data_IF_748059832933
#
_entry.id   IF_748059832933
#
_cell.length_a   1.000
_cell.length_b   1.000
_cell.length_c   1.000
_cell.angle_alpha   90.00
_cell.angle_beta   90.00
_cell.angle_gamma   90.00
#
_symmetry.space_group_name_H-M   'P 1'
#
loop_
_entity.id
_entity.type
_entity.pdbx_description
1 polymer ?
#
# COMPACT_ATOMS: atom_id res chain seq x y z
N UNK A 1 29.42 -2.52 -70.91
CA UNK A 1 28.16 -3.79 -70.42
C UNK A 1 28.17 -4.84 -69.30
N UNK A 2 27.79 -5.06 -68.01
CA UNK A 2 26.41 -4.03 -68.10
C UNK A 2 26.71 -3.53 -66.54
N UNK A 3 25.77 -2.19 -65.96
CA UNK A 3 25.69 -1.83 -64.80
C UNK A 3 24.35 -2.61 -64.01
N UNK A 4 24.43 -2.39 -62.49
CA UNK A 4 23.24 -3.04 -61.81
C UNK A 4 23.77 -1.68 -60.68
N UNK A 5 22.71 -0.59 -60.72
CA UNK A 5 22.36 -0.09 -59.69
C UNK A 5 20.87 -0.76 -58.66
N UNK A 6 21.30 -1.22 -57.40
CA UNK A 6 19.77 -1.60 -56.81
C UNK A 6 19.80 -0.05 -55.43
N UNK A 7 19.12 0.72 -55.46
CA UNK A 7 18.05 1.55 -54.47
C UNK A 7 17.41 0.26 -53.71
N UNK A 8 18.02 0.50 -52.68
CA UNK A 8 16.49 0.04 -51.65
C UNK A 8 16.47 0.80 -50.43
N UNK A 9 14.82 1.15 -50.71
CA UNK A 9 14.29 1.72 -49.40
C UNK A 9 14.66 2.46 -48.46
N UNK A 10 14.54 3.97 -48.90
CA UNK A 10 13.96 4.68 -47.85
C UNK A 10 12.95 4.14 -46.83
N UNK A 11 13.16 4.01 -45.48
CA UNK A 11 12.65 3.91 -44.42
C UNK A 11 11.63 5.50 -44.45
N UNK A 12 10.04 5.41 -44.33
CA UNK A 12 9.54 6.30 -43.96
C UNK A 12 9.83 6.56 -42.54
N UNK A 13 10.27 8.15 -42.33
CA UNK A 13 10.20 8.67 -41.37
C UNK A 13 9.42 8.45 -40.10
N UNK A 14 10.54 7.83 -39.06
CA UNK A 14 9.57 7.34 -38.21
C UNK A 14 8.47 8.60 -37.37
N UNK A 15 7.44 8.49 -37.21
CA UNK A 15 6.42 9.42 -36.73
C UNK A 15 6.54 9.31 -35.32
N UNK A 16 6.49 10.54 -34.88
CA UNK A 16 7.08 10.03 -33.58
C UNK A 16 5.45 10.11 -32.57
N UNK A 17 5.46 8.74 -32.29
CA UNK A 17 4.41 8.67 -31.37
C UNK A 17 4.12 9.57 -29.89
N UNK A 18 3.92 10.76 -30.48
CA UNK A 18 3.16 12.14 -29.13
C UNK A 18 2.05 10.91 -28.32
N UNK A 19 2.46 10.31 -27.66
CA UNK A 19 1.93 9.71 -26.72
C UNK A 19 1.65 10.58 -26.03
N UNK A 20 1.35 12.36 -25.74
CA UNK A 20 1.48 13.66 -25.49
C UNK A 20 -0.20 13.76 -25.63
N UNK A 21 -1.14 14.03 -24.10
CA UNK A 21 -2.54 14.10 -24.39
C UNK A 21 -3.15 12.77 -23.76
N UNK A 22 -3.48 12.67 -22.92
CA UNK A 22 -4.06 12.88 -21.45
C UNK A 22 -3.81 13.07 -20.03
N UNK A 23 -3.74 14.83 -19.92
CA UNK A 23 -3.74 15.48 -18.50
C UNK A 23 -4.76 15.14 -17.79
N UNK A 24 -4.64 14.01 -16.76
CA UNK A 24 -5.95 13.90 -15.81
C UNK A 24 -6.41 12.19 -16.41
N UNK A 25 -5.96 11.48 -15.15
CA UNK A 25 -7.52 10.14 -15.71
C UNK A 25 -9.17 10.72 -14.98
N UNK A 26 -9.09 11.63 -16.00
CA UNK A 26 -10.98 11.86 -15.94
C UNK A 26 -11.33 11.18 -16.36
N UNK A 27 -12.82 10.44 -15.66
CA UNK A 27 -13.69 9.37 -16.21
C UNK A 27 -14.53 10.02 -16.60
N UNK A 28 -14.94 9.67 -18.32
CA UNK A 28 -16.00 10.20 -18.82
C UNK A 28 -17.39 9.66 -18.61
N UNK A 29 -17.39 9.41 -16.96
CA UNK A 29 -18.79 9.53 -16.50
C UNK A 29 -19.60 10.55 -17.17
N UNK A 30 -20.12 10.55 -17.82
CA UNK A 30 -21.26 11.27 -18.29
C UNK A 30 -22.21 10.96 -17.55
N UNK A 31 -22.19 11.33 -15.94
CA UNK A 31 -23.01 11.78 -15.19
C UNK A 31 -23.80 12.96 -15.53
N UNK A 32 -24.73 12.78 -15.74
CA UNK A 32 -26.15 13.54 -16.05
C UNK A 32 -26.38 14.20 -14.77
N UNK A 33 -25.43 14.93 -14.32
CA UNK A 33 -25.73 15.76 -12.92
C UNK A 33 -26.24 17.12 -13.37
N UNK A 34 -27.63 17.00 -13.32
CA UNK A 34 -28.83 18.39 -13.03
C UNK A 34 -27.83 18.90 -11.41
N UNK A 35 -26.91 19.48 -11.13
CA UNK A 35 -26.31 19.25 -9.94
C UNK A 35 -27.48 20.43 -8.99
N UNK A 36 -28.56 19.96 -7.94
CA UNK A 36 -29.56 20.76 -7.39
C UNK A 36 -28.30 21.49 -6.44
N UNK A 37 -28.26 22.84 -6.70
CA UNK A 37 -27.63 23.96 -5.99
C UNK A 37 -27.96 24.12 -4.54
N UNK A 38 -28.70 22.96 -4.14
CA UNK A 38 -29.37 22.91 -2.76
C UNK A 38 -27.68 22.63 -1.49
N UNK A 39 -27.72 23.60 -0.90
CA UNK A 39 -26.94 23.97 0.45
C UNK A 39 -26.85 22.60 1.17
N UNK A 40 -25.67 22.27 1.20
CA UNK A 40 -25.52 21.02 2.39
C UNK A 40 -25.00 21.79 4.05
N UNK A 41 -26.12 21.65 5.08
CA UNK A 41 -25.82 22.04 5.98
C UNK A 41 -25.97 21.14 7.10
N UNK A 42 -24.66 20.65 7.89
CA UNK A 42 -24.62 19.92 8.97
C UNK A 42 -24.32 20.65 10.18
N UNK A 43 -24.39 20.36 11.11
CA UNK A 43 -23.80 21.07 12.55
C UNK A 43 -22.90 20.51 12.62
N UNK A 44 -21.30 21.23 13.11
CA UNK A 44 -20.21 20.75 13.68
C UNK A 44 -20.51 19.31 14.54
N UNK A 45 -19.52 18.83 14.05
CA UNK A 45 -19.31 17.00 14.50
C UNK A 45 -20.40 16.08 13.49
N UNK A 46 -21.34 16.91 12.96
CA UNK A 46 -22.45 15.97 12.19
C UNK A 46 -21.35 15.45 10.97
N UNK A 47 -22.30 14.15 10.46
CA UNK A 47 -21.98 13.83 9.30
C UNK A 47 -23.37 12.98 8.82
N UNK A 48 -23.91 13.04 7.57
CA UNK A 48 -24.74 12.47 6.34
C UNK A 48 -24.61 11.88 5.37
N UNK A 49 -25.17 11.26 5.09
CA UNK A 49 -24.95 9.47 3.79
C UNK A 49 -25.65 10.46 2.94
N UNK A 50 -25.42 10.90 1.46
CA UNK A 50 -25.81 11.31 0.25
C UNK A 50 -25.88 10.23 -0.78
N UNK A 51 -26.71 8.88 -0.25
CA UNK A 51 -27.25 7.86 -1.39
C UNK A 51 -27.54 8.43 -2.73
N UNK A 52 -28.21 9.25 -2.76
CA UNK A 52 -29.12 10.05 -4.26
C UNK A 52 -27.82 10.40 -4.87
N UNK A 53 -26.38 10.83 -4.38
CA UNK A 53 -25.33 11.83 -4.92
C UNK A 53 -24.63 10.80 -5.50
N UNK A 54 -24.48 9.55 -4.87
CA UNK A 54 -23.65 8.35 -5.43
C UNK A 54 -24.40 8.01 -6.76
N UNK A 55 -23.62 7.16 -7.32
CA UNK A 55 -23.48 6.92 -9.11
C UNK A 55 -24.06 5.40 -8.95
N UNK A 56 -23.88 4.61 -7.93
CA UNK A 56 -23.97 2.93 -7.62
C UNK A 56 -22.70 2.43 -8.04
N UNK A 57 -22.17 3.11 -9.17
CA UNK A 57 -20.85 2.18 -9.65
C UNK A 57 -19.18 2.48 -9.50
N UNK A 58 -19.18 3.54 -9.48
CA UNK A 58 -17.66 4.40 -9.24
C UNK A 58 -17.65 5.18 -7.72
N UNK A 59 -19.09 5.21 -6.99
CA UNK A 59 -19.09 5.83 -6.03
C UNK A 59 -20.38 4.72 -5.18
N UNK A 60 -20.48 4.01 -4.21
CA UNK A 60 -21.30 3.01 -3.75
C UNK A 60 -22.20 3.72 -2.70
N UNK A 61 -21.62 4.56 -1.84
CA UNK A 61 -21.66 5.43 -0.88
C UNK A 61 -21.12 6.54 -0.50
N UNK A 62 -21.94 8.12 -0.08
CA UNK A 62 -21.17 8.76 -0.33
C UNK A 62 -21.56 10.02 1.19
N UNK A 63 -20.37 9.69 2.29
CA UNK A 63 -20.79 10.26 3.33
C UNK A 63 -19.74 11.70 3.17
N UNK A 64 -20.79 12.88 4.20
CA UNK A 64 -19.89 14.20 4.62
C UNK A 64 -20.28 14.30 5.60
N UNK A 65 -19.41 15.00 6.49
CA UNK A 65 -18.89 14.98 8.07
C UNK A 65 -18.39 16.37 7.70
N UNK A 66 -18.56 16.93 8.82
CA UNK A 66 -18.21 18.71 9.26
C UNK A 66 -17.74 18.56 10.69
N UNK A 67 -16.42 19.30 11.08
CA UNK A 67 -15.50 18.76 11.92
C UNK A 67 -16.35 19.61 13.39
N UNK A 68 -15.54 18.78 14.48
CA UNK A 68 -16.02 19.82 15.92
C UNK A 68 -15.97 20.64 15.80
N UNK A 69 -14.72 21.51 15.41
CA UNK A 69 -14.48 22.65 15.33
C UNK A 69 -15.71 23.90 14.40
N UNK A 70 -16.15 22.97 13.55
CA UNK A 70 -16.51 23.61 12.43
C UNK A 70 -15.99 24.29 11.28
N UNK A 71 -14.51 24.16 11.26
CA UNK A 71 -13.99 24.41 10.33
C UNK A 71 -13.83 23.89 9.12
N UNK A 72 -14.34 22.54 9.19
CA UNK A 72 -14.37 22.19 7.11
C UNK A 72 -15.29 21.32 7.01
N UNK A 73 -15.25 21.25 6.19
CA UNK A 73 -16.05 19.56 5.91
C UNK A 73 -15.45 19.10 4.99
N UNK A 74 -15.40 17.24 5.27
CA UNK A 74 -14.80 16.40 4.75
C UNK A 74 -16.33 15.22 3.74
N UNK A 75 -15.63 14.82 2.67
CA UNK A 75 -16.73 13.67 1.62
C UNK A 75 -15.28 12.72 1.83
N UNK A 76 -16.32 11.51 1.49
CA UNK A 76 -15.58 10.22 1.96
C UNK A 76 -16.68 9.23 0.97
N UNK A 77 -16.69 9.11 -0.13
CA UNK A 77 -16.82 8.50 -0.99
C UNK A 77 -16.05 7.00 -0.93
N UNK A 78 -17.31 5.72 -0.52
CA UNK A 78 -17.03 4.65 -0.68
C UNK A 78 -16.81 3.36 -1.31
N UNK A 79 -16.15 2.16 -2.17
CA UNK A 79 -16.84 1.27 -2.79
C UNK A 79 -16.64 0.05 -2.59
N UNK A 80 -17.22 -0.76 -2.55
CA UNK A 80 -17.09 -2.11 -2.27
C UNK A 80 -16.12 -2.83 -3.90
N UNK A 81 -14.99 -3.58 -3.24
CA UNK A 81 -14.16 -3.70 -4.30
C UNK A 81 -14.13 -5.62 -3.23
N UNK A 82 -14.45 -6.29 -4.80
CA UNK A 82 -14.26 -8.02 -5.18
C UNK A 82 -12.52 -7.96 -5.29
N UNK A 83 -11.77 -8.18 -4.42
CA UNK A 83 -10.29 -8.45 -4.36
C UNK A 83 -10.20 -9.76 -4.49
N UNK A 84 -10.84 -10.54 -3.93
CA UNK A 84 -11.25 -12.21 -4.52
C UNK A 84 -11.22 -12.50 -6.32
N UNK A 85 -12.13 -12.04 -7.14
CA UNK A 85 -11.94 -12.13 -8.65
C UNK A 85 -10.62 -11.30 -8.94
N UNK A 86 -10.50 -10.39 -8.66
CA UNK A 86 -8.91 -9.28 -8.99
C UNK A 86 -7.99 -10.60 -9.19
N UNK A 87 -7.59 -10.87 -7.64
CA UNK A 87 -6.41 -11.54 -7.75
C UNK A 87 -6.48 -13.40 -8.32
N UNK A 88 -8.17 -13.61 -8.84
CA UNK A 88 -7.95 -14.73 -9.36
C UNK A 88 -7.89 -15.12 -11.00
N UNK A 89 -8.57 -13.55 -11.38
CA UNK A 89 -8.12 -13.45 -12.40
C UNK A 89 -6.55 -12.93 -12.61
N UNK A 90 -5.72 -12.18 -12.47
CA UNK A 90 -4.22 -12.05 -12.62
C UNK A 90 -3.60 -13.54 -12.45
N UNK A 91 -3.95 -14.41 -11.14
CA UNK A 91 -3.21 -15.58 -11.04
C UNK A 91 -4.78 -16.35 -10.60
N UNK A 92 -4.94 -17.01 -11.93
CA UNK A 92 -5.58 -18.40 -11.41
C UNK A 92 -5.41 -19.19 -10.79
N UNK A 93 -3.98 -19.35 -10.47
CA UNK A 93 -3.61 -20.45 -9.27
C UNK A 93 -4.39 -20.17 -7.50
N UNK A 94 -4.14 -18.92 -7.73
CA UNK A 94 -4.88 -18.93 -6.45
C UNK A 94 -6.56 -18.41 -6.75
N UNK A 95 -7.20 -19.82 -6.10
CA UNK A 95 -8.43 -20.03 -6.03
C UNK A 95 -9.12 -20.94 -4.75
N UNK A 96 -10.81 -20.74 -4.58
CA UNK A 96 -11.02 -21.20 -3.34
C UNK A 96 -10.72 -20.79 -2.11
N UNK A 97 -10.04 -22.07 -1.46
CA UNK A 97 -9.63 -22.26 -0.25
C UNK A 97 -8.18 -21.71 -0.45
N UNK A 98 -7.19 -22.20 -1.59
CA UNK A 98 -5.50 -21.25 -1.49
C UNK A 98 -6.01 -19.99 -1.21
N UNK A 99 -6.97 -19.49 -2.18
CA UNK A 99 -7.55 -17.96 -2.19
C UNK A 99 -7.43 -17.32 -0.91
N UNK A 100 -8.43 -17.98 -0.17
CA UNK A 100 -9.07 -18.02 1.47
C UNK A 100 -7.61 -17.49 2.44
N UNK A 101 -6.57 -18.44 2.20
CA UNK A 101 -5.52 -18.72 3.11
C UNK A 101 -4.20 -17.43 2.57
N UNK A 102 -4.22 -17.37 0.80
CA UNK A 102 -3.39 -16.60 0.75
C UNK A 102 -3.74 -14.79 1.39
N UNK A 103 -5.13 -14.48 1.06
CA UNK A 103 -5.79 -13.45 1.46
C UNK A 103 -4.97 -12.99 2.91
N UNK A 104 -5.71 -14.08 3.53
CA UNK A 104 -5.50 -14.05 5.28
C UNK A 104 -4.70 -13.43 5.63
N UNK A 105 -3.72 -14.65 5.23
CA UNK A 105 -2.04 -14.12 5.27
C UNK A 105 -1.22 -12.60 4.73
N UNK A 106 -1.64 -12.49 3.82
CA UNK A 106 -0.81 -11.50 2.95
C UNK A 106 -1.76 -9.89 3.68
N UNK A 107 -3.09 -9.99 3.95
CA UNK A 107 -3.61 -8.96 4.40
C UNK A 107 -3.73 -7.68 4.93
N UNK A 108 -2.02 -8.13 5.84
CA UNK A 108 -1.49 -6.72 6.52
C UNK A 108 -0.78 -5.94 5.25
N UNK A 109 -0.27 -6.38 4.06
CA UNK A 109 0.15 -5.79 2.88
C UNK A 109 -0.71 -5.37 2.17
N UNK A 110 -1.93 -5.82 2.01
CA UNK A 110 -2.98 -5.29 0.80
C UNK A 110 -3.50 -4.23 1.69
N UNK A 111 -3.97 -4.44 3.17
CA UNK A 111 -4.14 -3.25 3.32
C UNK A 111 -3.75 -2.00 3.45
N UNK A 112 -2.51 -2.00 3.99
CA UNK A 112 -1.27 -0.99 3.56
C UNK A 112 -1.29 -0.80 2.37
N UNK A 113 -1.11 -1.40 1.39
CA UNK A 113 -0.82 -1.36 -0.11
C UNK A 113 -2.32 -0.14 -0.26
N UNK A 114 -3.41 -0.81 0.25
CA UNK A 114 -4.40 -0.02 -0.53
C UNK A 114 -4.97 1.39 0.18
N UNK A 115 -4.20 1.41 1.68
CA UNK A 115 -4.35 2.65 2.48
C UNK A 115 -3.56 3.49 1.70
N UNK A 116 -2.16 3.29 1.46
CA UNK A 116 -1.14 3.77 0.88
C UNK A 116 -1.48 4.73 -0.66
N UNK A 117 -1.84 3.59 -1.26
CA UNK A 117 -1.72 4.14 -2.61
C UNK A 117 -3.35 4.84 -3.03
N UNK A 118 -4.24 4.87 -2.19
CA UNK A 118 -5.72 5.74 -2.31
C UNK A 118 -6.00 6.32 -2.01
N UNK A 119 -4.92 6.37 -0.50
CA UNK A 119 -5.29 7.52 0.57
C UNK A 119 -7.15 7.34 1.43
N UNK A 120 -6.65 5.92 2.14
CA UNK A 120 -8.22 5.13 2.01
C UNK A 120 -8.16 4.11 3.54
N UNK A 121 -9.36 4.27 4.01
CA UNK A 121 -9.62 3.19 5.01
C UNK A 121 -10.17 1.89 4.45
N UNK A 122 -9.67 1.27 4.89
CA UNK A 122 -10.18 -0.03 4.08
C UNK A 122 -10.66 -1.21 5.23
N UNK A 123 -12.12 -1.45 5.05
CA UNK A 123 -12.86 -2.29 6.12
C UNK A 123 -13.30 -3.94 4.85
N UNK A 124 -13.01 -4.65 6.25
CA UNK A 124 -12.80 -6.25 5.69
C UNK A 124 -14.01 -6.92 6.24
N UNK A 125 -15.15 -6.17 6.60
CA UNK A 125 -15.90 -7.13 8.03
C UNK A 125 -16.69 -8.40 7.69
N UNK A 126 -16.99 -8.70 6.24
CA UNK A 126 -17.05 -9.79 5.67
C UNK A 126 -16.20 -10.86 5.24
N UNK A 127 -14.86 -10.65 5.46
CA UNK A 127 -13.20 -10.77 5.33
C UNK A 127 -12.71 -10.38 3.74
N UNK A 128 -11.67 -10.52 3.41
CA UNK A 128 -10.96 -10.29 2.56
C UNK A 128 -11.33 -10.44 0.99
N UNK A 129 -12.52 -11.57 0.80
CA UNK A 129 -13.40 -11.78 -0.80
C UNK A 129 -13.79 -10.56 -1.27
N UNK A 130 -14.19 -9.35 -0.44
CA UNK A 130 -15.12 -7.93 -0.87
C UNK A 130 -14.15 -7.08 0.20
N UNK A 131 -13.90 -5.89 -0.20
CA UNK A 131 -13.21 -5.04 1.01
C UNK A 131 -13.79 -3.82 0.15
N UNK A 132 -14.65 -3.01 1.60
CA UNK A 132 -14.63 -1.69 1.57
C UNK A 132 -12.90 -1.05 1.28
N UNK A 133 -13.82 0.10 0.56
CA UNK A 133 -12.29 1.14 0.30
C UNK A 133 -13.01 2.43 0.29
N UNK A 134 -12.80 3.49 1.51
CA UNK A 134 -13.46 4.30 1.62
C UNK A 134 -12.04 5.54 1.75
N UNK A 135 -12.14 6.43 0.30
CA UNK A 135 -11.39 7.57 0.44
C UNK A 135 -12.01 8.73 0.65
N UNK A 136 -10.53 9.49 1.69
CA UNK A 136 -11.60 10.74 2.12
C UNK A 136 -10.83 11.93 1.60
N UNK A 137 -11.47 13.01 1.38
CA UNK A 137 -10.89 14.79 0.59
C UNK A 137 -11.46 15.39 1.69
N UNK A 138 -10.79 16.79 1.74
CA UNK A 138 -11.25 18.24 2.54
C UNK A 138 -12.12 18.72 1.43
N UNK A 139 -13.00 19.22 1.97
CA UNK A 139 -13.80 20.29 1.23
C UNK A 139 -13.09 21.66 1.18
N UNK A 140 -13.70 22.38 0.53
CA UNK A 140 -13.71 24.35 0.69
C UNK A 140 -14.66 24.53 1.72
N UNK A 141 -13.78 25.96 2.68
CA UNK A 141 -14.53 25.74 3.98
C UNK A 141 -15.58 27.09 3.24
N UNK A 142 -16.83 26.99 3.84
CA UNK A 142 -17.82 28.04 4.07
C UNK A 142 -19.02 26.84 3.49
N UNK A 143 -20.53 27.86 2.80
CA UNK A 143 -21.28 27.02 2.30
C UNK A 143 -21.01 26.30 1.53
N UNK A 144 -21.55 25.23 1.67
CA UNK A 144 -21.12 24.21 1.01
C UNK A 144 -22.55 23.77 -0.41
N UNK A 145 -22.37 23.00 -1.53
CA UNK A 145 -23.47 22.76 -2.32
C UNK A 145 -23.18 21.11 -2.46
N UNK A 146 -24.21 20.30 -2.63
CA UNK A 146 -24.41 19.23 -3.49
C UNK A 146 -23.21 18.58 -4.12
N UNK A 147 -23.05 19.86 -4.91
CA UNK A 147 -22.62 19.70 -6.39
C UNK A 147 -20.61 19.74 -6.19
N UNK A 148 -20.35 20.58 -5.38
CA UNK A 148 -19.27 20.93 -4.31
C UNK A 148 -18.91 19.38 -3.74
N UNK A 149 -19.86 18.88 -3.03
CA UNK A 149 -19.87 17.55 -2.40
C UNK A 149 -19.10 16.49 -3.71
N UNK A 150 -20.19 16.27 -4.77
CA UNK A 150 -19.54 15.40 -6.01
C UNK A 150 -18.36 15.54 -6.53
N UNK A 151 -18.26 17.16 -6.73
CA UNK A 151 -17.20 17.06 -7.25
C UNK A 151 -15.47 16.77 -6.52
N UNK A 152 -15.75 17.45 -5.61
CA UNK A 152 -14.78 16.91 -4.63
C UNK A 152 -14.44 15.43 -4.28
N UNK A 153 -15.54 14.43 -4.30
CA UNK A 153 -15.83 13.65 -4.14
C UNK A 153 -14.97 12.47 -5.48
N UNK A 154 -15.40 12.94 -6.78
CA UNK A 154 -14.91 12.82 -7.69
C UNK A 154 -13.45 13.10 -8.34
N UNK A 155 -13.22 14.14 -7.83
CA UNK A 155 -11.73 14.91 -8.01
C UNK A 155 -10.70 14.86 -7.22
N UNK A 156 -11.32 15.60 -5.74
CA UNK A 156 -10.80 15.34 -4.52
C UNK A 156 -9.69 14.21 -4.13
N UNK A 157 -10.56 13.01 -4.38
CA UNK A 157 -10.25 11.52 -3.84
C UNK A 157 -9.71 10.28 -5.09
N UNK A 158 -9.54 9.58 -4.74
CA UNK A 158 -8.85 8.99 -5.32
C UNK A 158 -9.82 7.46 -5.84
N UNK A 159 -11.31 7.63 -5.54
CA UNK A 159 -12.12 7.13 -5.79
C UNK A 159 -11.94 6.21 -7.63
N UNK A 160 -12.57 7.23 -8.30
CA UNK A 160 -11.82 7.29 -9.95
C UNK A 160 -10.82 5.91 -9.97
N UNK A 161 -9.84 6.62 -9.22
CA UNK A 161 -8.49 5.75 -10.05
C UNK A 161 -9.17 4.25 -9.39
N UNK A 162 -9.21 4.24 -8.30
CA UNK A 162 -9.41 2.78 -7.29
C UNK A 162 -10.78 1.76 -8.47
N UNK A 163 -11.64 2.41 -9.01
CA UNK A 163 -12.93 2.03 -9.77
C UNK A 163 -12.34 1.71 -11.09
N UNK A 164 -11.53 2.63 -11.44
CA UNK A 164 -10.46 2.23 -12.74
C UNK A 164 -9.93 1.35 -13.35
N UNK A 165 -8.76 1.14 -11.98
CA UNK A 165 -7.38 -0.16 -11.88
C UNK A 165 -8.35 -1.77 -11.39
N UNK A 166 -9.90 -1.56 -10.51
CA UNK A 166 -10.31 -2.63 -10.07
C UNK A 166 -10.82 -3.33 -11.56
N UNK A 167 -11.36 -2.35 -12.36
CA UNK A 167 -12.33 -3.10 -13.78
C UNK A 167 -11.24 -3.21 -14.45
N UNK A 168 -10.72 -4.11 -14.28
CA UNK A 168 -9.51 -4.82 -14.95
C UNK A 168 -9.05 -4.41 -16.32
N UNK A 169 -8.40 -2.68 -15.99
CA UNK A 169 -7.84 -2.17 -16.72
C UNK A 169 -8.52 -1.20 -17.86
N UNK A 170 -9.84 -1.03 -17.76
CA UNK A 170 -10.36 -0.33 -19.04
C UNK A 170 -10.21 1.28 -18.95
N UNK A 171 -9.30 1.36 -20.10
CA UNK A 171 -8.95 2.45 -20.57
C UNK A 171 -7.36 2.85 -20.38
N UNK A 172 -6.80 1.33 -20.08
CA UNK A 172 -4.86 1.85 -19.85
C UNK A 172 -4.29 2.27 -19.00
N UNK A 173 -5.61 2.03 -17.58
CA UNK A 173 -5.41 1.83 -15.95
C UNK A 173 -4.55 0.94 -16.00
N UNK A 174 -3.64 0.83 -14.45
CA UNK A 174 -3.11 -0.52 -14.20
C UNK A 174 -4.15 -1.76 -13.85
N UNK A 175 -3.78 -2.56 -13.62
CA UNK A 175 -4.14 -3.48 -12.80
C UNK A 175 -4.03 -3.87 -11.37
N UNK A 176 -5.46 -3.57 -11.21
CA UNK A 176 -5.57 -3.63 -9.52
C UNK A 176 -4.60 -4.80 -8.65
N UNK A 177 -5.35 -6.27 -9.46
CA UNK A 177 -4.84 -7.32 -9.01
C UNK A 177 -3.55 -7.84 -9.03
N UNK A 178 -2.95 -7.45 -10.37
CA UNK A 178 -1.40 -7.37 -10.52
C UNK A 178 -0.28 -6.64 -9.81
N UNK A 179 -1.07 -5.12 -9.13
CA UNK A 179 -0.40 -4.33 -8.68
C UNK A 179 -0.77 -5.02 -7.46
N UNK A 180 -1.72 -6.00 -6.62
CA UNK A 180 -1.64 -6.37 -4.98
C UNK A 180 -0.34 -7.56 -5.33
N UNK A 181 -0.41 -8.26 -6.42
CA UNK A 181 0.55 -9.60 -5.92
C UNK A 181 1.78 -8.84 -6.50
N UNK A 182 1.82 -8.20 -7.19
CA UNK A 182 3.67 -7.68 -7.26
C UNK A 182 3.37 -7.07 -6.13
N UNK A 183 2.90 -6.25 -5.07
CA UNK A 183 3.46 -6.34 -3.99
C UNK A 183 3.21 -6.82 -2.98
N UNK A 184 2.79 -8.28 -3.02
CA UNK A 184 2.78 -9.00 -2.01
C UNK A 184 4.35 -9.99 -2.02
N UNK A 185 4.68 -10.39 -3.60
CA UNK A 185 5.63 -10.92 -4.00
C UNK A 185 7.04 -10.22 -3.56
N UNK A 186 7.03 -8.88 -3.48
CA UNK A 186 7.67 -7.76 -2.94
C UNK A 186 8.13 -7.69 -1.54
N UNK A 187 7.12 -8.48 -0.89
CA UNK A 187 7.23 -8.26 1.06
C UNK A 187 7.52 -9.48 1.41
N UNK A 188 7.47 -9.42 2.74
CA UNK A 188 8.10 -10.72 3.50
C UNK A 188 6.85 -10.38 4.38
N UNK A 189 5.79 -11.50 5.11
CA UNK A 189 5.03 -11.50 6.02
C UNK A 189 4.99 -12.27 6.93
N UNK A 190 5.15 -12.14 8.11
CA UNK A 190 5.42 -13.18 9.36
C UNK A 190 3.75 -13.58 9.33
N UNK A 191 4.46 -15.47 9.42
CA UNK A 191 3.22 -16.29 9.25
C UNK A 191 2.01 -16.49 10.47
N UNK A 192 2.31 -15.61 11.83
CA UNK A 192 1.14 -15.06 12.93
C UNK A 192 1.96 -13.77 13.51
N UNK A 193 1.38 -12.99 13.25
CA UNK A 193 1.65 -11.44 13.30
C UNK A 193 1.59 -11.03 14.94
N UNK A 194 -0.07 -11.45 15.71
CA UNK A 194 -0.12 -11.76 16.81
C UNK A 194 1.03 -12.00 17.71
N UNK A 195 1.08 -13.25 17.36
CA UNK A 195 2.10 -14.60 18.15
C UNK A 195 3.24 -13.52 17.95
N UNK A 196 3.70 -13.57 17.35
CA UNK A 196 5.48 -13.19 16.77
C UNK A 196 5.56 -11.54 17.75
N UNK A 197 4.66 -10.36 17.15
CA UNK A 197 4.86 -9.20 17.62
C UNK A 197 4.62 -9.60 19.10
N UNK A 198 3.87 -10.48 19.69
CA UNK A 198 3.86 -10.51 21.19
C UNK A 198 4.81 -11.65 21.96
N UNK A 199 5.34 -12.05 21.13
CA UNK A 199 6.69 -12.66 22.07
C UNK A 199 7.56 -12.05 21.29
N UNK A 200 8.15 -11.38 19.98
CA UNK A 200 9.11 -10.38 20.30
C UNK A 200 9.28 -9.30 20.67
N UNK A 201 8.33 -8.23 20.76
CA UNK A 201 7.96 -7.41 21.89
C UNK A 201 8.36 -7.65 23.44
N UNK A 202 8.51 -9.24 24.15
CA UNK A 202 8.79 -9.60 24.74
C UNK A 202 10.22 -9.94 25.55
N UNK A 203 10.80 -10.16 24.36
CA UNK A 203 12.04 -10.46 23.60
C UNK A 203 13.23 -9.45 24.42
N UNK A 204 14.06 -9.95 25.44
CA UNK A 204 15.27 -9.11 26.02
C UNK A 204 16.62 -9.05 25.20
N UNK A 205 17.49 -8.14 24.97
CA UNK A 205 18.48 -7.73 24.60
C UNK A 205 19.44 -9.10 24.35
N UNK A 206 19.72 -10.14 25.63
CA UNK A 206 20.69 -10.87 25.50
C UNK A 206 19.64 -12.26 24.77
N UNK A 207 18.70 -12.15 25.21
CA UNK A 207 17.97 -13.38 24.24
C UNK A 207 17.72 -13.40 23.28
N UNK A 208 17.42 -12.34 22.38
CA UNK A 208 18.18 -11.89 21.08
C UNK A 208 19.45 -12.48 20.56
N UNK A 209 20.51 -11.95 21.60
CA UNK A 209 21.55 -11.90 21.00
C UNK A 209 22.19 -13.57 20.87
N UNK A 210 21.69 -13.77 21.90
CA UNK A 210 21.60 -15.60 21.94
C UNK A 210 21.11 -15.92 20.75
N UNK A 211 20.30 -15.82 20.05
CA UNK A 211 19.81 -16.71 19.24
C UNK A 211 20.38 -16.17 18.03
N UNK A 212 20.42 -14.94 17.92
CA UNK A 212 21.64 -14.40 16.37
C UNK A 212 22.75 -14.97 16.77
N UNK A 213 23.57 -15.31 17.46
CA UNK A 213 24.84 -15.80 18.01
C UNK A 213 24.62 -17.58 17.85
N UNK A 214 23.94 -18.24 18.22
CA UNK A 214 23.31 -20.05 18.30
C UNK A 214 22.94 -19.82 16.23
N UNK A 215 22.60 -19.09 15.70
CA UNK A 215 22.10 -19.50 14.25
C UNK A 215 23.06 -18.83 13.53
N UNK A 216 24.28 -17.85 13.77
CA UNK A 216 25.51 -17.37 12.79
C UNK A 216 24.96 -17.43 11.70
N UNK A 217 24.31 -16.88 11.16
CA UNK A 217 23.55 -16.37 9.95
C UNK A 217 23.73 -17.93 9.18
N UNK A 218 23.61 -18.91 9.35
CA UNK A 218 23.57 -20.19 8.73
C UNK A 218 22.61 -20.68 8.82
N UNK A 219 21.35 -20.07 9.49
CA UNK A 219 19.47 -20.72 9.27
C UNK A 219 18.93 -18.93 9.82
N UNK A 220 17.75 -19.24 9.30
CA UNK A 220 17.12 -17.72 9.49
C UNK A 220 16.77 -17.39 10.98
N UNK A 221 16.10 -16.67 11.44
CA UNK A 221 15.81 -16.64 12.81
C UNK A 221 14.26 -16.62 12.66
N UNK A 222 13.61 -17.13 13.93
CA UNK A 222 12.22 -17.09 14.06
C UNK A 222 11.55 -15.79 14.34
N UNK A 223 10.37 -15.31 13.47
CA UNK A 223 9.77 -14.57 13.57
C UNK A 223 10.02 -13.56 14.20
N UNK A 224 9.30 -14.03 16.25
CA UNK A 224 9.76 -13.33 17.17
C UNK A 224 10.76 -12.68 17.19
N UNK A 225 12.10 -13.39 16.79
CA UNK A 225 13.25 -12.68 17.06
C UNK A 225 13.71 -11.67 15.97
N UNK A 226 12.66 -11.98 14.49
CA UNK A 226 12.91 -10.84 13.51
C UNK A 226 12.55 -9.87 14.12
N UNK A 227 10.95 -9.57 14.63
CA UNK A 227 9.93 -8.45 15.27
C UNK A 227 11.36 -8.06 16.32
N UNK A 228 11.82 -8.83 17.33
CA UNK A 228 12.79 -8.36 18.19
C UNK A 228 13.69 -7.29 17.69
N UNK A 229 14.60 -7.96 16.56
CA UNK A 229 15.95 -7.23 15.45
C UNK A 229 15.25 -5.87 15.35
N UNK A 230 14.33 -5.83 14.54
CA UNK A 230 13.25 -4.35 14.15
C UNK A 230 12.92 -3.37 14.67
N UNK A 231 12.77 -4.04 16.12
CA UNK A 231 12.08 -3.20 17.19
C UNK A 231 13.62 -2.39 18.03
N UNK A 232 14.51 -3.05 17.91
CA UNK A 232 16.10 -2.37 18.46
C UNK A 232 16.50 -1.83 17.55
N UNK A 233 16.51 -2.20 16.14
CA UNK A 233 17.15 -0.87 15.00
C UNK A 233 16.11 0.02 15.14
N UNK A 234 14.74 -0.20 15.26
CA UNK A 234 14.35 1.32 14.85
C UNK A 234 14.08 2.27 16.16
N UNK A 235 14.63 1.66 17.45
CA UNK A 235 15.47 1.96 18.62
C UNK A 235 16.86 3.00 18.51
N UNK A 236 17.43 2.99 17.58
CA UNK A 236 19.05 3.01 17.53
C UNK A 236 19.29 4.77 17.21
N UNK A 237 19.84 5.22 18.09
CA UNK A 237 20.04 6.78 18.08
C UNK A 237 21.75 6.75 17.78
N UNK A 238 22.10 8.13 16.70
CA UNK A 238 23.29 8.23 16.52
C UNK A 238 23.31 9.68 17.54
N UNK A 239 24.96 10.39 17.78
CA UNK A 239 25.55 11.59 17.65
C UNK A 239 24.66 12.50 17.40
N UNK A 240 24.18 12.29 15.67
CA UNK A 240 23.27 13.34 15.59
C UNK A 240 21.58 13.58 15.43
N UNK A 241 21.11 12.22 16.71
CA UNK A 241 19.22 12.00 16.73
C UNK A 241 19.06 10.69 16.64
N UNK A 242 18.03 10.66 16.75
CA UNK A 242 17.52 9.08 15.99
C UNK A 242 17.73 8.74 14.67
N UNK A 243 18.09 7.78 14.48
CA UNK A 243 18.20 7.08 12.98
C UNK A 243 16.94 6.42 13.03
N UNK A 244 16.10 6.83 11.93
CA UNK A 244 14.45 6.11 11.84
C UNK A 244 15.18 4.82 10.69
N UNK A 245 14.22 3.68 10.92
CA UNK A 245 14.41 2.85 9.97
C UNK A 245 13.16 2.35 9.68
N UNK A 246 12.07 3.15 9.22
CA UNK A 246 10.28 2.84 8.84
C UNK A 246 10.17 1.80 8.15
N UNK A 247 10.84 1.31 7.44
CA UNK A 247 10.74 0.13 6.35
C UNK A 247 10.90 -0.76 7.47
N UNK A 248 12.23 -1.31 8.58
CA UNK A 248 12.30 -1.99 9.08
C UNK A 248 11.01 -1.99 10.42
N UNK A 249 10.92 -1.19 10.38
CA UNK A 249 9.82 -0.49 12.13
C UNK A 249 8.58 -1.13 11.25
N UNK A 250 7.88 -1.39 9.96
CA UNK A 250 6.84 -1.88 9.67
C UNK A 250 6.95 -3.82 10.37
N UNK A 251 7.94 -4.13 10.60
CA UNK A 251 8.05 -5.51 10.60
C UNK A 251 7.42 -5.47 12.25
N UNK A 252 7.77 -4.76 12.85
CA UNK A 252 7.58 -4.98 14.81
C UNK A 252 5.74 -4.37 14.65
N UNK A 253 5.08 -3.03 14.01
CA UNK A 253 4.10 -2.31 14.18
C UNK A 253 3.39 -2.93 13.20
N UNK A 254 3.19 -3.77 11.69
CA UNK A 254 2.27 -3.91 11.04
C UNK A 254 2.73 -5.85 10.68
N UNK A 255 3.59 -6.03 10.68
CA UNK A 255 4.06 -8.11 10.65
C UNK A 255 4.14 -8.29 9.15
N UNK A 256 4.89 -7.54 8.73
CA UNK A 256 4.76 -7.75 7.46
C UNK A 256 6.31 -6.27 7.14
N UNK A 257 7.15 -6.78 6.06
CA UNK A 257 7.86 -5.92 5.31
C UNK A 257 7.88 -5.24 3.36
N UNK A 258 8.58 -4.51 3.31
CA UNK A 258 8.82 -4.11 2.00
C UNK A 258 10.41 -4.96 1.99
N UNK A 259 10.63 -5.61 0.99
CA UNK A 259 11.77 -6.22 0.95
C UNK A 259 12.76 -5.30 -0.15
N UNK A 260 13.12 -4.38 -0.69
CA UNK A 260 13.84 -3.50 -1.46
C UNK A 260 13.97 -2.73 -0.50
N UNK A 261 12.53 -2.12 0.45
CA UNK A 261 12.78 -0.82 1.25
C UNK A 261 14.18 -1.36 2.86
N UNK A 262 13.52 -2.43 2.96
CA UNK A 262 14.04 -2.78 3.71
C UNK A 262 15.78 -3.21 3.88
N UNK A 263 16.14 -3.93 2.33
CA UNK A 263 17.46 -4.28 2.17
C UNK A 263 18.68 -2.75 2.10
N UNK A 264 17.48 -1.39 1.66
CA UNK A 264 18.57 -0.75 1.74
C UNK A 264 18.73 0.07 2.74
N UNK A 265 17.52 0.03 3.91
CA UNK A 265 17.56 0.48 4.93
C UNK A 265 18.60 -0.47 5.86
N UNK A 266 18.46 -1.63 6.20
CA UNK A 266 19.82 -2.64 6.56
C UNK A 266 21.42 -2.49 5.87
N UNK A 267 21.21 -2.14 4.77
CA UNK A 267 22.33 -1.46 4.02
C UNK A 267 22.96 -0.42 4.62
N UNK A 268 21.96 0.43 4.90
CA UNK A 268 22.63 2.14 5.24
C UNK A 268 22.99 1.71 6.82
N UNK A 269 22.40 0.99 7.57
CA UNK A 269 22.40 0.71 9.21
C UNK A 269 23.94 0.47 9.14
N UNK A 270 23.94 -0.99 8.21
CA UNK A 270 25.67 -1.65 8.15
C UNK A 270 26.79 -0.48 7.55
N UNK A 271 26.69 -0.14 6.69
CA UNK A 271 27.35 1.08 5.83
C UNK A 271 27.72 2.03 7.47
N UNK A 272 26.60 2.48 7.79
CA UNK A 272 26.65 3.87 9.45
C UNK A 272 27.42 2.93 10.35
N UNK A 273 27.34 1.50 10.98
CA UNK A 273 27.86 0.83 12.10
C UNK A 273 29.13 0.74 11.85
N UNK A 274 29.76 0.63 10.13
CA UNK A 274 31.34 0.55 9.74
C UNK A 274 32.24 1.74 9.93
N UNK A 275 31.14 2.85 9.57
CA UNK A 275 31.74 4.23 9.35
C UNK A 275 31.92 5.00 11.12
N UNK A 276 31.68 3.91 12.03
CA UNK A 276 31.34 4.37 13.39
C UNK A 276 32.71 4.33 13.83
N UNK A 277 33.24 5.45 14.71
CA UNK A 277 34.54 4.78 15.59
C UNK A 277 34.95 3.79 16.50
N UNK A 278 33.62 3.24 16.81
CA UNK A 278 33.46 2.20 17.62
C UNK A 278 32.70 0.99 17.09
N UNK A 279 32.65 0.40 15.77
CA UNK A 279 32.27 -0.34 15.11
C UNK A 279 30.84 -1.92 16.17
N UNK A 280 30.23 -1.60 15.98
CA UNK A 280 28.91 -2.71 17.06
C UNK A 280 29.20 -3.57 16.63
N UNK A 281 29.68 -5.08 17.00
CA UNK A 281 29.65 -6.46 15.94
C UNK A 281 28.60 -6.82 16.06
N UNK A 282 27.60 -7.10 17.60
CA UNK A 282 26.45 -7.71 17.44
C UNK A 282 25.15 -6.65 16.84
N UNK A 283 25.01 -5.58 16.47
CA UNK A 283 23.90 -5.08 15.79
C UNK A 283 24.47 -5.42 13.96
N UNK A 284 26.07 -5.48 13.89
CA UNK A 284 26.10 -6.31 12.56
C UNK A 284 25.41 -7.55 12.11
N UNK A 285 25.66 -8.19 12.85
CA UNK A 285 25.38 -9.93 13.25
C UNK A 285 23.66 -9.39 13.05
N UNK A 286 23.19 -8.84 13.72
CA UNK A 286 21.62 -8.84 13.94
C UNK A 286 21.18 -8.48 12.87
N UNK A 287 21.63 -7.07 11.85
CA UNK A 287 21.18 -6.57 10.40
C UNK A 287 21.28 -7.78 9.71
N UNK A 288 22.30 -8.89 9.86
CA UNK A 288 22.67 -9.83 8.65
C UNK A 288 21.85 -11.67 9.48
N UNK A 289 21.94 -11.39 10.29
CA UNK A 289 20.44 -12.43 10.79
C UNK A 289 18.67 -11.87 10.08
N UNK A 290 18.98 -10.50 10.13
CA UNK A 290 17.13 -9.90 9.74
C UNK A 290 17.56 -10.17 8.01
N UNK A 291 18.37 -9.68 7.60
CA UNK A 291 18.36 -10.52 6.14
C UNK A 291 18.48 -11.82 5.51
N UNK A 292 18.97 -12.79 6.19
CA UNK A 292 18.64 -13.81 5.97
C UNK A 292 17.65 -14.62 6.28
N UNK A 293 16.86 -14.04 7.48
CA UNK A 293 15.49 -13.93 7.82
C UNK A 293 14.28 -13.21 6.38
N UNK A 294 15.00 -12.25 5.98
CA UNK A 294 13.83 -11.94 4.40
C UNK A 294 14.23 -12.70 3.28
N UNK A 295 15.37 -13.52 3.40
CA UNK A 295 15.53 -14.26 1.80
C UNK A 295 14.89 -15.75 2.08
N UNK A 296 15.25 -16.17 3.00
CA UNK A 296 14.56 -17.35 3.58
C UNK A 296 13.35 -17.63 4.71
N UNK A 297 13.03 -16.52 4.62
CA UNK A 297 11.53 -16.54 5.34
C UNK A 297 12.16 -17.01 7.34
N UNK A 298 10.51 -16.85 8.38
CA UNK A 298 10.81 -17.37 9.25
C UNK A 298 11.29 -19.09 9.59
N UNK A 299 12.01 -19.01 10.69
CA UNK A 299 12.08 -20.50 11.46
C UNK A 299 11.03 -20.74 12.26
N UNK A 300 9.80 -21.38 11.56
CA UNK A 300 8.72 -21.79 12.15
C UNK A 300 8.89 -23.23 12.79
N UNK A 301 9.80 -23.69 13.21
CA UNK A 301 9.74 -25.56 13.40
C UNK A 301 9.81 -25.06 15.23
#
# INVERSE_FOLDING_TARGET
>A
MPGMTTSQNRQPKGISTGGQFAPGIHAEATLLLDPAHRPVILAPGDSDTFTELADGDVIETLNVSRSDDGSGYWVSPAKTVNIASLITDSDPRLNGKALDAWLEHNSPVIEDFLAERYEAVVTTDEGWSEAGIECTAQLPDGPLTESQVVDGAWNGTKIVQLHNESDHGSFGSENLGRLIIERVEGATVIEDPYVARGAGLRLGHDVVARHVDERHGKRPVSDAVAVAIAKELNGIRSSRGIIAYPAVGRLATRGYVDNAAVDLELERALTANQQSFYPDRKLARRIESLRTWLRDGGDNA
#
